data_IF_948208451682
#
_entry.id   IF_948208451682
#
_cell.length_a   1.000
_cell.length_b   1.000
_cell.length_c   1.000
_cell.angle_alpha   90.00
_cell.angle_beta   90.00
_cell.angle_gamma   90.00
#
_symmetry.space_group_name_H-M   'P 1'
#
loop_
_entity.id
_entity.type
_entity.pdbx_description
1 polymer ?
#
# COMPACT_ATOMS: atom_id res chain seq x y z
N UNK A 1 -1.92 21.98 -6.22
CA UNK A 1 -1.49 20.33 -6.24
C UNK A 1 -2.02 19.81 -5.24
N UNK A 2 -2.78 18.77 -5.29
CA UNK A 2 -4.03 18.43 -4.09
C UNK A 2 -3.07 17.33 -3.66
N UNK A 3 -3.31 18.14 -2.28
CA UNK A 3 -2.23 16.57 -0.95
C UNK A 3 -3.18 15.73 -1.21
N UNK A 4 -2.85 14.61 -1.53
CA UNK A 4 -3.10 13.13 -1.73
C UNK A 4 -3.61 12.98 -0.58
N UNK A 5 -5.02 12.17 -0.67
CA UNK A 5 -5.59 12.07 1.13
C UNK A 5 -4.21 10.81 1.44
N UNK A 6 -3.72 10.86 3.04
CA UNK A 6 -2.68 10.34 3.75
C UNK A 6 -3.49 9.13 4.37
N UNK A 7 -3.22 7.72 3.95
CA UNK A 7 -3.61 6.52 4.81
C UNK A 7 -2.66 6.62 5.62
N UNK A 8 -3.18 6.35 7.10
CA UNK A 8 -2.32 5.73 8.05
C UNK A 8 -2.50 4.68 8.55
N UNK A 9 -1.79 3.87 9.21
CA UNK A 9 -2.19 2.46 9.77
C UNK A 9 -1.95 2.57 11.22
N UNK A 10 -3.37 2.33 11.92
CA UNK A 10 -3.47 1.89 13.44
C UNK A 10 -4.04 0.70 13.77
N UNK A 11 -3.05 0.36 14.54
CA UNK A 11 -2.88 -1.15 15.22
C UNK A 11 -3.48 -1.23 16.84
N UNK A 12 -3.97 -2.49 16.80
CA UNK A 12 -4.52 -3.48 18.09
C UNK A 12 -3.24 -3.34 18.76
N UNK A 13 -2.26 -3.35 18.82
CA UNK A 13 -0.92 -2.71 20.09
C UNK A 13 -0.92 -1.48 19.80
N UNK A 14 -0.17 -0.86 20.94
CA UNK A 14 0.71 0.32 20.38
C UNK A 14 2.13 -0.09 19.85
N UNK A 15 2.36 0.49 18.56
CA UNK A 15 3.13 0.20 17.32
C UNK A 15 4.73 0.71 17.90
N UNK A 16 5.84 -0.09 18.12
CA UNK A 16 7.28 -0.05 18.84
C UNK A 16 7.60 1.47 18.11
N UNK A 17 7.62 2.36 18.65
CA UNK A 17 8.16 3.36 17.99
C UNK A 17 9.35 3.71 17.45
N UNK A 18 10.61 3.80 18.46
CA UNK A 18 11.79 3.66 17.75
C UNK A 18 11.79 2.91 16.67
N UNK A 19 11.76 1.95 16.91
CA UNK A 19 12.03 0.52 15.78
C UNK A 19 10.72 0.88 14.50
N UNK A 20 10.15 1.82 14.55
CA UNK A 20 9.12 1.80 13.57
C UNK A 20 10.20 3.29 12.80
N UNK A 21 10.35 4.22 13.39
CA UNK A 21 11.65 5.49 13.00
C UNK A 21 12.52 4.61 12.38
N UNK A 22 13.24 4.19 12.90
CA UNK A 22 14.42 3.39 11.84
C UNK A 22 14.09 2.63 11.08
N UNK A 23 13.06 1.63 10.91
CA UNK A 23 12.04 1.54 9.54
C UNK A 23 12.04 2.05 8.77
N UNK A 24 11.04 3.53 9.08
CA UNK A 24 10.43 4.75 7.62
C UNK A 24 12.07 5.55 7.64
N UNK A 25 13.10 5.51 8.30
CA UNK A 25 14.59 6.31 7.17
C UNK A 25 15.02 5.34 6.75
N UNK A 26 15.30 4.16 7.35
CA UNK A 26 16.24 3.27 6.08
C UNK A 26 15.18 2.83 4.84
N UNK A 27 13.50 2.96 4.64
CA UNK A 27 12.94 3.16 3.61
C UNK A 27 12.74 4.43 3.03
N UNK A 28 13.06 5.22 3.34
CA UNK A 28 13.30 6.94 2.85
C UNK A 28 11.41 7.02 2.87
N UNK A 29 10.50 6.26 3.49
CA UNK A 29 9.15 6.49 3.15
C UNK A 29 8.48 7.95 3.44
N UNK A 30 7.97 8.66 3.00
CA UNK A 30 7.31 9.37 3.16
C UNK A 30 5.93 9.46 3.30
N UNK A 31 5.06 9.93 3.86
CA UNK A 31 3.43 9.27 4.01
C UNK A 31 2.44 9.77 3.03
N UNK A 32 3.33 10.65 1.98
CA UNK A 32 2.78 10.91 0.83
C UNK A 32 3.24 10.00 -0.31
N UNK A 33 3.68 9.07 0.23
CA UNK A 33 4.16 8.27 -1.15
C UNK A 33 3.33 7.76 -1.63
N UNK A 34 3.98 7.11 -3.15
CA UNK A 34 2.59 6.47 -4.05
C UNK A 34 1.93 5.73 -3.98
N UNK A 35 1.99 4.31 -2.25
CA UNK A 35 1.46 3.57 -2.02
C UNK A 35 -0.10 4.04 -1.78
N UNK A 36 -0.17 5.58 -0.78
CA UNK A 36 -1.07 6.02 -0.56
C UNK A 36 -1.97 6.28 -2.00
N UNK A 37 -1.58 6.98 -2.94
CA UNK A 37 -1.88 7.00 -4.07
C UNK A 37 -2.68 5.72 -4.94
N UNK A 38 -2.03 4.82 -4.89
CA UNK A 38 -2.30 3.14 -5.27
C UNK A 38 -3.52 2.76 -4.34
N UNK A 39 -3.93 3.03 -3.05
CA UNK A 39 -4.55 2.18 -1.96
C UNK A 39 -6.28 3.48 -2.38
N UNK A 40 -5.87 4.76 -2.39
CA UNK A 40 -6.96 5.40 -2.53
C UNK A 40 -7.33 5.28 -3.88
N UNK A 41 -6.47 5.76 -5.11
CA UNK A 41 -6.75 5.76 -6.77
C UNK A 41 -7.55 7.67 -6.63
N UNK A 42 -6.71 8.11 -6.69
CA UNK A 42 -6.85 9.80 -6.59
C UNK A 42 -7.10 10.29 -8.37
N UNK A 43 -8.05 10.67 -8.68
CA UNK A 43 -8.65 10.16 -10.10
C UNK A 43 -9.90 10.76 -10.67
N UNK A 44 -10.94 11.57 -11.16
CA UNK A 44 -12.04 11.45 -11.95
C UNK A 44 -12.29 10.32 -12.95
N UNK A 45 -11.25 9.27 -12.80
CA UNK A 45 -11.89 8.32 -13.69
C UNK A 45 -12.53 7.40 -13.02
N UNK A 46 -13.47 6.90 -13.10
CA UNK A 46 -14.00 5.69 -12.60
C UNK A 46 -13.83 4.21 -11.81
N UNK A 47 -14.21 3.65 -11.11
CA UNK A 47 -13.96 2.47 -10.69
C UNK A 47 -12.61 1.65 -11.27
N UNK A 48 -13.11 1.13 -12.84
CA UNK A 48 -12.06 0.16 -13.15
C UNK A 48 -11.01 0.93 -13.89
N UNK A 49 -10.42 2.24 -13.72
CA UNK A 49 -9.52 2.98 -14.06
C UNK A 49 -8.83 3.00 -12.90
N UNK A 50 -9.00 2.93 -11.49
CA UNK A 50 -8.44 3.08 -10.41
C UNK A 50 -6.86 2.37 -10.54
N UNK A 51 -6.27 2.94 -10.06
CA UNK A 51 -4.48 2.68 -10.36
C UNK A 51 -3.96 1.00 -9.92
N UNK A 52 -4.80 0.79 -8.15
CA UNK A 52 -4.93 -0.54 -7.81
C UNK A 52 -5.36 -1.39 -8.75
N UNK A 53 -6.73 -1.06 -9.55
CA UNK A 53 -7.15 -2.10 -10.31
C UNK A 53 -6.28 -2.49 -11.46
N UNK A 54 -5.55 -1.40 -11.88
CA UNK A 54 -5.05 -1.42 -13.25
C UNK A 54 -3.91 -2.64 -12.89
N UNK A 55 -3.09 -2.27 -12.09
CA UNK A 55 -2.17 -3.29 -11.72
C UNK A 55 -2.61 -4.57 -11.22
N UNK A 56 -4.06 -4.75 -10.15
CA UNK A 56 -4.55 -6.34 -10.36
C UNK A 56 -4.53 -6.72 -11.55
N UNK A 57 -5.16 -6.30 -12.43
CA UNK A 57 -5.28 -6.16 -14.42
C UNK A 57 -4.11 -6.59 -14.37
N UNK A 58 -2.91 -6.26 -14.56
CA UNK A 58 -1.95 -6.92 -15.21
C UNK A 58 -1.33 -7.61 -14.54
N UNK A 59 -0.68 -7.53 -13.00
CA UNK A 59 -0.31 -8.69 -12.33
C UNK A 59 -1.19 -9.28 -11.96
N UNK A 60 -2.03 -9.80 -12.48
CA UNK A 60 -3.21 -10.67 -12.16
C UNK A 60 -3.37 -11.14 -10.81
N UNK A 61 -3.96 -10.24 -9.93
CA UNK A 61 -3.74 -10.52 -8.20
C UNK A 61 -4.64 -9.95 -7.31
N UNK A 62 -5.68 -10.03 -6.92
CA UNK A 62 -6.50 -9.41 -6.21
C UNK A 62 -6.05 -8.82 -5.01
N UNK A 63 -6.02 -7.42 -5.03
CA UNK A 63 -5.53 -6.84 -4.08
C UNK A 63 -6.48 -6.01 -3.23
N UNK A 64 -7.84 -6.33 -3.13
CA UNK A 64 -8.87 -5.72 -2.96
C UNK A 64 -8.35 -5.50 -0.82
N UNK A 65 -7.67 -6.48 -0.48
CA UNK A 65 -6.94 -5.91 0.82
C UNK A 65 -6.58 -5.13 1.58
N UNK A 66 -6.04 -4.34 -0.28
CA UNK A 66 -4.63 -2.67 -0.19
C UNK A 66 -6.19 -1.38 -0.35
N UNK A 67 -7.27 -2.31 -0.80
CA UNK A 67 -8.10 -0.88 -1.03
C UNK A 67 -9.07 -0.46 0.01
N UNK A 68 -8.48 0.85 -0.29
CA UNK A 68 -8.44 2.07 1.25
C UNK A 68 -10.25 1.96 1.11
N UNK A 69 -10.83 2.04 0.48
CA UNK A 69 -12.40 2.37 0.23
C UNK A 69 -13.46 1.20 0.37
N UNK A 70 -12.40 0.15 0.00
CA UNK A 70 -13.47 -1.15 0.56
C UNK A 70 -13.28 -1.68 2.21
N UNK A 71 -12.46 -0.82 2.77
CA UNK A 71 -12.13 -0.91 4.53
C UNK A 71 -12.33 0.34 5.77
N UNK A 72 -12.46 0.98 4.38
CA UNK A 72 -12.69 2.86 5.20
C UNK A 72 -14.06 3.03 5.25
N UNK A 73 -15.34 2.56 4.66
CA UNK A 73 -16.56 3.07 4.57
C UNK A 73 -17.47 2.03 4.99
N UNK A 74 -17.14 0.48 4.55
CA UNK A 74 -18.43 -0.61 4.79
C UNK A 74 -17.39 -1.59 5.96
N UNK A 75 -16.71 -1.28 6.40
CA UNK A 75 -15.85 -1.73 8.02
C UNK A 75 -15.07 -1.16 9.01
N UNK A 76 -15.93 -0.36 9.78
CA UNK A 76 -15.35 0.08 10.64
C UNK A 76 -14.61 -0.64 11.74
N UNK A 77 -14.41 -1.91 11.37
CA UNK A 77 -13.22 -3.00 12.07
C UNK A 77 -11.96 -3.22 12.10
N UNK A 78 -11.11 -3.34 12.53
CA UNK A 78 -9.42 -4.07 11.71
C UNK A 78 -9.94 -4.91 11.23
N UNK A 79 -9.13 -5.27 10.59
CA UNK A 79 -8.30 -6.28 9.49
C UNK A 79 -7.38 -7.37 10.22
N UNK A 80 -7.38 -8.56 9.64
CA UNK A 80 -6.15 -9.24 10.83
C UNK A 80 -4.62 -8.88 9.80
N UNK A 81 -3.99 -8.79 10.09
CA UNK A 81 -2.09 -8.63 9.54
C UNK A 81 -2.24 -9.29 9.02
N UNK A 82 -2.24 -10.99 9.22
CA UNK A 82 -1.78 -11.71 8.91
C UNK A 82 -2.23 -12.04 7.27
N UNK A 83 -3.39 -12.05 6.95
CA UNK A 83 -3.65 -12.12 5.26
C UNK A 83 -3.56 -10.94 4.64
N UNK A 84 -3.55 -9.93 5.15
CA UNK A 84 -2.41 -8.30 4.63
C UNK A 84 -1.48 -9.01 4.20
N UNK A 85 -0.70 -9.30 5.22
CA UNK A 85 0.83 -9.33 5.19
C UNK A 85 1.34 -10.36 4.45
N UNK A 86 0.37 -11.55 4.48
CA UNK A 86 0.83 -12.40 3.02
C UNK A 86 -0.01 -12.40 1.70
N UNK A 87 -0.80 -11.53 1.17
CA UNK A 87 -0.93 -10.25 0.29
C UNK A 87 -0.47 -9.66 -0.28
N UNK A 88 0.64 -8.97 0.89
CA UNK A 88 2.08 -8.32 0.16
C UNK A 88 2.79 -8.84 0.13
N UNK A 89 3.12 -9.75 0.29
CA UNK A 89 4.61 -11.19 0.11
C UNK A 89 3.50 -11.43 -1.27
N UNK A 90 2.51 -11.85 -1.91
CA UNK A 90 2.34 -12.42 -3.29
C UNK A 90 2.47 -10.91 -4.22
N UNK A 91 2.27 -9.78 -3.49
CA UNK A 91 2.46 -8.68 -4.62
C UNK A 91 3.45 -8.21 -4.47
N UNK A 92 4.64 -8.47 -3.94
CA UNK A 92 6.30 -8.18 -3.78
C UNK A 92 6.58 -9.28 -4.78
N UNK A 93 6.14 -10.25 -4.84
CA UNK A 93 6.97 -11.24 -5.83
C UNK A 93 6.02 -11.13 -7.21
N UNK A 94 5.05 -10.71 -7.47
CA UNK A 94 4.23 -10.38 -8.84
C UNK A 94 5.23 -9.52 -9.54
N UNK A 95 5.38 -8.10 -8.73
CA UNK A 95 6.54 -7.21 -8.56
C UNK A 95 7.64 -7.44 -9.81
N UNK A 96 8.67 -8.58 -9.00
CA UNK A 96 9.89 -8.59 -8.89
C UNK A 96 9.56 -9.86 -10.25
N UNK A 97 8.57 -10.03 -10.64
CA UNK A 97 8.75 -11.35 -11.37
C UNK A 97 8.50 -10.51 -12.54
N UNK A 98 7.55 -9.37 -12.97
CA UNK A 98 6.95 -8.62 -13.64
C UNK A 98 8.18 -7.18 -13.80
N UNK A 99 8.92 -6.64 -13.92
CA UNK A 99 10.14 -5.36 -13.80
C UNK A 99 9.22 -4.55 -14.92
N UNK A 100 8.66 -4.61 -15.88
CA UNK A 100 8.05 -3.62 -16.41
C UNK A 100 6.63 -3.60 -16.41
N UNK A 101 6.02 -4.04 -15.31
CA UNK A 101 4.55 -3.62 -15.28
C UNK A 101 4.10 -2.49 -15.23
N UNK A 102 4.39 -1.54 -15.07
CA UNK A 102 4.48 -0.08 -14.92
C UNK A 102 4.48 0.68 -16.53
N UNK A 103 4.79 -0.26 -17.15
CA UNK A 103 4.67 0.10 -18.69
C UNK A 103 3.15 -0.71 -19.41
N UNK A 104 2.40 -1.32 -18.59
CA UNK A 104 1.07 -1.80 -19.28
C UNK A 104 0.05 -1.03 -18.46
N UNK A 105 0.59 -0.26 -17.47
CA UNK A 105 -0.18 0.42 -16.72
C UNK A 105 -0.92 1.72 -17.50
N UNK A 106 -1.91 2.64 -17.88
CA UNK A 106 -2.68 3.30 -18.90
C UNK A 106 -2.66 4.19 -17.32
N UNK A 107 -2.37 5.49 -16.82
CA UNK A 107 -2.14 5.62 -15.54
C UNK A 107 -1.47 7.13 -15.93
N UNK A 108 -1.50 8.26 -15.59
CA UNK A 108 -0.71 9.47 -15.87
C UNK A 108 1.18 9.87 -15.65
N UNK A 109 1.48 10.32 -17.32
CA UNK A 109 2.58 9.95 -17.02
C UNK A 109 4.07 9.74 -17.01
N UNK A 110 4.17 11.14 -16.11
CA UNK A 110 5.46 11.24 -16.09
C UNK A 110 5.88 11.49 -14.44
N UNK A 111 5.05 11.64 -13.18
CA UNK A 111 5.74 11.62 -12.21
C UNK A 111 5.36 10.26 -11.35
N UNK A 112 4.20 9.42 -11.92
CA UNK A 112 3.68 8.04 -11.80
C UNK A 112 4.81 7.08 -12.50
N UNK A 113 5.13 7.41 -13.56
CA UNK A 113 6.13 6.02 -13.95
C UNK A 113 7.13 5.88 -13.56
N UNK A 114 7.55 7.08 -13.25
CA UNK A 114 9.31 7.03 -12.03
C UNK A 114 9.01 6.53 -10.49
N UNK A 115 7.61 6.88 -10.39
CA UNK A 115 7.43 6.27 -9.02
C UNK A 115 6.73 4.73 -8.66
N UNK A 116 6.45 4.23 -10.00
CA UNK A 116 5.97 3.09 -9.95
C UNK A 116 7.36 2.35 -10.55
N UNK A 117 8.01 2.43 -11.15
CA UNK A 117 9.25 1.72 -11.82
C UNK A 117 10.38 1.58 -10.03
N UNK A 118 10.82 3.06 -9.22
CA UNK A 118 11.51 3.05 -8.39
C UNK A 118 11.34 2.88 -7.18
N UNK A 119 9.91 2.92 -7.05
CA UNK A 119 9.47 3.11 -5.73
C UNK A 119 8.44 2.50 -4.88
N UNK A 120 7.78 2.27 -5.72
CA UNK A 120 6.43 1.28 -5.59
C UNK A 120 6.70 -0.05 -4.48
N UNK A 121 7.91 -0.76 -5.02
CA UNK A 121 8.44 -2.38 -4.76
C UNK A 121 9.07 -2.01 -3.69
N UNK A 122 9.81 -0.89 -2.93
CA UNK A 122 10.10 -0.19 -1.72
C UNK A 122 9.05 0.10 -0.59
N UNK A 123 8.25 0.55 -0.97
CA UNK A 123 6.85 0.96 -0.09
C UNK A 123 5.99 -0.41 0.13
N UNK A 124 6.16 -1.63 -0.73
CA UNK A 124 5.65 -2.84 -0.33
C UNK A 124 6.56 -3.22 0.64
N UNK A 125 7.64 -3.14 0.17
CA UNK A 125 8.63 -4.34 0.92
C UNK A 125 8.36 -3.22 2.46
N UNK A 126 8.65 -1.78 2.53
CA UNK A 126 8.51 -1.52 3.88
C UNK A 126 7.17 -1.40 4.90
N UNK A 127 6.04 -1.53 3.81
CA UNK A 127 5.02 -2.48 4.45
C UNK A 127 4.92 -3.68 5.24
N UNK A 128 5.58 -4.54 4.36
CA UNK A 128 6.00 -5.76 4.94
C UNK A 128 6.88 -5.88 6.08
N UNK A 129 7.62 -5.15 5.92
CA UNK A 129 8.45 -4.98 7.34
C UNK A 129 7.73 -4.46 9.01
N UNK A 130 7.05 -3.55 8.11
CA UNK A 130 5.99 -2.51 8.83
C UNK A 130 5.10 -3.92 9.53
N UNK A 131 4.33 -3.98 8.73
CA UNK A 131 3.53 -5.21 9.51
C UNK A 131 4.04 -6.77 10.43
N UNK A 132 5.29 -6.99 10.07
CA UNK A 132 5.97 -8.11 10.66
C UNK A 132 6.76 -7.38 12.30
N UNK A 133 7.13 -6.10 11.85
CA UNK A 133 7.39 -5.47 13.56
C UNK A 133 6.39 -6.03 13.95
N UNK A 134 4.93 -5.33 13.78
CA UNK A 134 3.93 -5.21 14.48
C UNK A 134 3.50 -6.14 14.99
N UNK A 135 3.51 -7.52 14.24
CA UNK A 135 3.26 -9.05 14.13
C UNK A 135 4.14 -9.72 15.54
N UNK A 136 5.50 -9.31 15.46
CA UNK A 136 6.46 -9.53 16.21
C UNK A 136 6.02 -8.81 17.81
N UNK A 137 5.40 -7.64 17.86
CA UNK A 137 5.17 -6.73 18.92
C UNK A 137 3.68 -7.22 19.56
N UNK A 138 3.29 -8.33 18.81
CA UNK A 138 1.95 -8.99 19.56
C UNK A 138 0.58 -8.05 18.86
N UNK A 139 0.97 -7.40 17.92
CA UNK A 139 -0.43 -6.81 17.41
C UNK A 139 -0.96 -7.86 16.44
N UNK A 140 -2.45 -8.11 16.26
CA UNK A 140 -3.07 -9.16 15.57
C UNK A 140 -3.55 -8.60 14.32
N UNK A 141 -4.08 -7.23 14.52
CA UNK A 141 -5.32 -6.57 13.89
C UNK A 141 -4.44 -4.96 13.42
N UNK A 142 -5.31 -4.44 12.57
CA UNK A 142 -4.83 -3.48 11.50
C UNK A 142 -6.30 -2.69 11.12
N UNK A 143 -5.94 -1.52 11.15
CA UNK A 143 -7.17 -0.65 10.52
C UNK A 143 -6.62 0.46 10.09
N UNK A 144 -6.80 0.91 9.04
CA UNK A 144 -6.70 2.17 7.42
C UNK A 144 -7.36 3.66 8.25
N UNK A 145 -7.19 4.63 8.59
CA UNK A 145 -7.42 5.59 8.64
C UNK A 145 -6.82 6.79 7.57
N UNK A 146 -8.09 7.66 7.41
CA UNK A 146 -7.27 9.07 6.77
C UNK A 146 -7.20 10.44 7.29
N UNK A 147 -6.81 11.08 7.09
CA UNK A 147 -6.72 12.61 7.77
C UNK A 147 -7.31 13.58 7.14
#
# INVERSE_FOLDING_TARGET
MGLGLEIYLIFDIEEPFEKYLELKDRYLFDHRSGLNLIMTGEGDAGDEDRLLRQVEKVLNIDLTLLDFWDYADEHEGYINIKPLYMKLIELQNALVENPEYYRKICWGHDIEDKYLKDNFLKDVRFLIERLNLNLENGASLVKYISD
#
